data_IF_011460491657
#
_entry.id   IF_011460491657
#
_cell.length_a   1.000
_cell.length_b   1.000
_cell.length_c   1.000
_cell.angle_alpha   90.00
_cell.angle_beta   90.00
_cell.angle_gamma   90.00
#
_symmetry.space_group_name_H-M   'P 1'
#
loop_
_entity.id
_entity.type
_entity.pdbx_description
1 polymer ?
#
# COMPACT_ATOMS: atom_id res chain seq x y z
N UNK A 1 0.78 5.04 15.79
CA UNK A 1 2.38 5.31 14.86
C UNK A 1 3.40 5.14 14.63
N UNK A 2 4.10 4.36 15.70
CA UNK A 2 4.77 3.50 16.05
C UNK A 2 4.47 2.26 15.06
N UNK A 3 3.08 1.81 15.47
CA UNK A 3 2.47 0.40 15.02
C UNK A 3 2.24 -0.05 13.39
N UNK A 4 2.54 1.48 12.64
CA UNK A 4 2.14 1.57 10.97
C UNK A 4 3.57 1.12 10.49
N UNK A 5 4.27 2.17 11.31
CA UNK A 5 6.03 1.77 10.90
C UNK A 5 6.68 0.68 11.13
N UNK A 6 6.10 -0.29 11.83
CA UNK A 6 6.05 -1.55 12.49
C UNK A 6 5.29 -2.47 11.84
N UNK A 7 4.22 -1.97 11.60
CA UNK A 7 3.22 -3.13 10.47
C UNK A 7 4.44 -3.38 8.85
N UNK A 8 4.35 -2.38 8.57
CA UNK A 8 5.25 -2.27 7.02
C UNK A 8 6.08 -2.54 7.00
N UNK A 9 7.21 -2.19 7.76
CA UNK A 9 9.00 -3.19 7.96
C UNK A 9 8.84 -4.44 8.55
N UNK A 10 7.36 -4.96 8.88
CA UNK A 10 7.55 -6.47 9.06
C UNK A 10 7.47 -7.36 8.19
N UNK A 11 6.34 -6.48 7.14
CA UNK A 11 6.03 -6.81 5.77
C UNK A 11 6.96 -6.67 4.45
N UNK A 12 7.83 -5.67 4.97
CA UNK A 12 9.00 -5.05 4.45
C UNK A 12 10.12 -6.23 4.13
N UNK A 13 10.35 -6.56 5.37
CA UNK A 13 11.39 -7.62 5.64
C UNK A 13 11.31 -9.45 5.66
N UNK A 14 9.82 -9.23 5.50
CA UNK A 14 9.23 -10.81 5.28
C UNK A 14 9.11 -11.47 6.33
N UNK A 15 9.13 -10.90 7.68
CA UNK A 15 9.09 -11.55 8.45
C UNK A 15 7.34 -12.12 8.70
N UNK A 16 6.32 -10.75 8.71
CA UNK A 16 5.19 -11.27 9.11
C UNK A 16 4.41 -10.73 7.57
N UNK A 17 2.55 -11.05 7.30
CA UNK A 17 1.91 -10.65 6.52
C UNK A 17 2.59 -10.71 5.24
N UNK A 18 2.98 -11.83 5.09
CA UNK A 18 3.11 -12.70 3.45
C UNK A 18 2.11 -12.62 2.27
N UNK A 19 1.06 -12.93 3.34
CA UNK A 19 -0.01 -13.16 2.22
C UNK A 19 -1.05 -11.80 2.12
N UNK A 20 -0.78 -10.57 2.81
CA UNK A 20 -2.08 -9.62 2.93
C UNK A 20 -1.86 -9.07 1.30
N UNK A 21 -2.83 -8.61 0.80
CA UNK A 21 -3.12 -8.08 -0.13
C UNK A 21 -3.62 -6.48 -0.17
N UNK A 22 -4.64 -6.61 0.73
CA UNK A 22 -5.18 -4.67 1.43
C UNK A 22 -5.57 -4.69 2.22
N UNK A 23 -5.15 -3.63 2.77
CA UNK A 23 -5.13 -3.36 4.15
C UNK A 23 -5.51 -1.74 3.89
N UNK A 24 -6.62 -1.15 4.89
CA UNK A 24 -6.78 0.03 5.08
C UNK A 24 -6.76 0.14 6.55
N UNK A 25 -5.84 1.60 7.00
CA UNK A 25 -6.37 1.61 8.38
C UNK A 25 -6.32 3.60 8.70
N UNK A 26 -7.57 3.38 9.77
CA UNK A 26 -8.20 4.73 9.63
C UNK A 26 -7.49 5.30 10.73
N UNK A 27 -7.05 5.81 11.75
CA UNK A 27 -6.58 6.38 12.65
C UNK A 27 -7.16 7.96 13.41
N UNK A 28 -7.95 7.74 14.54
CA UNK A 28 -8.32 9.11 15.42
C UNK A 28 -7.87 10.48 15.25
N UNK A 29 -6.82 10.36 14.60
CA UNK A 29 -5.51 11.58 14.87
C UNK A 29 -5.78 12.51 14.12
N UNK A 30 -5.67 13.80 14.45
CA UNK A 30 -5.64 15.50 13.56
C UNK A 30 -5.03 15.06 11.96
N UNK A 31 -3.76 15.33 12.08
CA UNK A 31 -2.89 14.97 10.49
C UNK A 31 -2.32 13.61 11.18
N UNK A 32 -1.67 12.39 9.79
CA UNK A 32 -0.34 11.70 10.06
C UNK A 32 0.88 12.81 9.50
N UNK A 33 1.85 12.24 10.36
CA UNK A 33 2.75 13.12 9.60
C UNK A 33 3.53 12.18 8.58
N UNK A 34 2.86 12.32 6.85
CA UNK A 34 3.33 11.83 6.06
C UNK A 34 4.41 11.28 5.54
N UNK A 35 5.53 12.42 5.49
CA UNK A 35 6.61 12.70 5.15
C UNK A 35 7.59 11.63 6.08
N UNK A 36 7.53 11.61 7.88
CA UNK A 36 7.95 10.91 8.29
C UNK A 36 7.61 9.41 8.45
N UNK A 37 6.53 8.81 8.27
CA UNK A 37 5.88 7.73 7.48
C UNK A 37 6.80 6.97 6.70
N UNK A 38 6.57 7.73 5.39
CA UNK A 38 7.19 7.30 4.12
C UNK A 38 8.73 7.41 4.76
N UNK A 39 9.66 8.04 5.31
CA UNK A 39 11.09 8.19 5.26
C UNK A 39 11.07 7.08 6.03
N UNK A 40 10.63 6.79 7.13
CA UNK A 40 10.68 5.44 8.05
C UNK A 40 10.44 4.26 8.13
N UNK A 41 9.85 3.73 6.75
CA UNK A 41 9.68 2.31 5.80
C UNK A 41 10.24 2.87 4.53
N UNK A 42 11.34 3.02 4.31
CA UNK A 42 12.11 3.69 3.36
C UNK A 42 11.17 3.32 1.86
N UNK A 43 10.20 4.32 2.22
CA UNK A 43 9.46 4.60 0.51
C UNK A 43 10.05 4.97 -0.71
N UNK A 44 9.67 4.24 -1.56
CA UNK A 44 10.34 4.58 -3.00
C UNK A 44 9.28 5.03 -3.74
N UNK A 45 9.52 6.32 -5.02
CA UNK A 45 8.29 6.96 -5.31
C UNK A 45 8.92 7.12 -7.02
N UNK A 46 7.49 7.09 -7.44
CA UNK A 46 7.37 6.73 -8.98
C UNK A 46 7.09 8.58 -9.22
N UNK A 47 7.76 8.46 -10.25
CA UNK A 47 7.79 10.34 -11.06
C UNK A 47 6.54 10.57 -10.87
N UNK A 48 6.85 12.33 -10.51
CA UNK A 48 4.98 12.41 -10.78
C UNK A 48 4.67 12.97 -12.11
N UNK A 49 5.74 12.80 -13.42
CA UNK A 49 5.12 13.16 -14.57
C UNK A 49 4.60 11.61 -14.93
N UNK A 50 4.46 10.41 -14.24
CA UNK A 50 4.36 9.06 -14.68
C UNK A 50 3.02 8.47 -13.55
N UNK A 51 2.10 7.81 -14.76
CA UNK A 51 1.02 7.45 -14.27
C UNK A 51 1.17 5.80 -13.27
N UNK A 52 0.67 5.93 -12.26
CA UNK A 52 1.15 4.59 -11.37
C UNK A 52 0.00 3.89 -11.70
N UNK A 53 0.20 2.62 -11.03
CA UNK A 53 -0.74 1.43 -11.39
C UNK A 53 -1.60 1.52 -10.18
N UNK A 54 -3.34 1.23 -10.57
CA UNK A 54 -4.39 1.34 -9.45
C UNK A 54 -4.34 0.19 -9.37
N UNK A 55 -4.17 -0.45 -8.01
CA UNK A 55 -4.56 -1.47 -7.01
C UNK A 55 -5.93 -1.54 -6.41
N UNK A 56 -7.07 -2.79 -7.02
CA UNK A 56 -7.94 -2.83 -6.92
C UNK A 56 -8.16 -4.66 -6.84
N UNK A 57 -8.75 -5.05 -5.71
CA UNK A 57 -9.73 -6.20 -5.85
C UNK A 57 -10.79 -6.73 -5.41
N UNK A 58 -11.28 -7.83 -5.71
CA UNK A 58 -12.92 -8.00 -5.39
C UNK A 58 -12.90 -9.20 -4.11
N UNK A 59 -13.36 -8.01 -3.50
CA UNK A 59 -14.18 -8.17 -2.09
C UNK A 59 -14.56 -9.85 -1.93
N UNK A 60 -14.01 -10.32 -0.73
CA UNK A 60 -14.49 -11.94 -0.53
C UNK A 60 -15.67 -11.24 0.06
N UNK A 61 -16.34 -10.31 0.65
CA UNK A 61 -17.72 -10.46 1.77
C UNK A 61 -18.30 -9.23 0.86
N UNK A 62 -19.22 -9.31 0.55
CA UNK A 62 -20.38 -8.18 0.30
C UNK A 62 -21.20 -8.05 1.66
N UNK A 63 -21.36 -7.03 2.18
CA UNK A 63 -21.86 -6.42 3.72
C UNK A 63 -23.47 -6.69 2.86
N UNK A 64 -23.87 -6.37 1.09
CA UNK A 64 -25.18 -5.55 1.35
C UNK A 64 -25.61 -6.18 -0.58
N UNK A 65 -26.68 -6.49 -0.81
CA UNK A 65 -26.70 -6.44 -2.33
C UNK A 65 -26.19 -5.74 -3.24
N UNK A 66 -26.21 -3.90 -2.85
CA UNK A 66 -25.59 -2.95 -3.26
C UNK A 66 -24.50 -2.73 -3.21
N UNK A 67 -23.60 -3.47 -2.27
CA UNK A 67 -22.50 -2.43 -1.85
C UNK A 67 -21.31 -2.67 -3.16
N UNK A 68 -20.19 -2.26 -3.23
CA UNK A 68 -19.02 -1.89 -4.09
C UNK A 68 -18.76 -3.63 -4.18
N UNK A 69 -18.56 -4.12 -5.07
CA UNK A 69 -17.90 -5.69 -5.03
C UNK A 69 -16.19 -5.39 -5.16
N UNK A 70 -15.52 -4.30 -5.57
CA UNK A 70 -14.50 -4.25 -5.06
C UNK A 70 -13.76 -3.50 -4.01
N UNK A 71 -12.46 -3.60 -3.60
CA UNK A 71 -11.96 -2.58 -3.00
C UNK A 71 -11.47 -1.19 -3.09
N UNK A 72 -11.64 0.01 -2.49
CA UNK A 72 -11.68 1.28 -2.57
C UNK A 72 -10.12 1.11 -3.63
N UNK A 73 -9.82 1.89 -4.90
CA UNK A 73 -8.97 2.05 -5.27
C UNK A 73 -7.56 2.62 -4.76
N UNK A 74 -6.59 1.85 -5.15
CA UNK A 74 -5.38 2.42 -4.30
C UNK A 74 -4.70 3.05 -5.36
N UNK A 75 -4.42 4.10 -6.49
CA UNK A 75 -3.70 4.92 -6.72
C UNK A 75 -2.26 5.97 -6.41
N UNK A 76 -1.22 5.10 -6.41
CA UNK A 76 -0.16 5.76 -5.17
C UNK A 76 1.42 6.01 -5.96
N UNK A 77 1.72 7.10 -6.13
CA UNK A 77 3.23 7.28 -6.32
C UNK A 77 4.08 6.41 -5.44
N UNK A 78 3.93 6.27 -4.09
CA UNK A 78 4.59 5.80 -2.98
C UNK A 78 4.54 4.47 -3.14
N UNK A 79 6.10 3.89 -3.19
CA UNK A 79 5.54 1.93 -3.04
C UNK A 79 6.80 1.83 -2.12
N UNK A 80 6.72 0.14 -1.46
CA UNK A 80 8.12 -0.52 -0.71
C UNK A 80 8.03 -2.03 -1.65
N UNK A 81 9.34 -2.39 -1.20
CA UNK A 81 9.65 -3.21 -1.84
C UNK A 81 10.03 -4.36 -0.72
N UNK A 82 9.60 -5.27 -0.49
CA UNK A 82 9.82 -6.88 0.19
C UNK A 82 10.96 -7.16 0.15
N UNK A 83 11.44 -7.25 0.96
CA UNK A 83 13.38 -8.08 0.75
C UNK A 83 13.53 -9.04 0.31
N UNK A 84 12.30 -10.31 0.96
CA UNK A 84 12.65 -11.85 0.77
C UNK A 84 12.38 -11.72 -1.13
N UNK A 85 11.39 -11.66 -1.61
CA UNK A 85 10.85 -11.65 -3.03
C UNK A 85 10.65 -10.70 -3.69
N UNK A 86 11.20 -9.18 -3.28
CA UNK A 86 11.09 -8.10 -4.26
C UNK A 86 9.44 -7.97 -4.62
N UNK A 87 8.69 -8.24 -3.79
CA UNK A 87 7.29 -8.22 -3.69
C UNK A 87 7.08 -6.80 -3.48
N UNK A 88 6.31 -5.43 -4.31
CA UNK A 88 5.78 -4.29 -4.47
C UNK A 88 4.60 -4.29 -3.35
N UNK A 89 4.75 -3.02 -2.19
CA UNK A 89 3.26 -2.37 -1.89
C UNK A 89 3.01 -0.94 -2.14
N UNK A 90 2.26 -0.83 -2.74
CA UNK A 90 0.97 0.52 -3.04
C UNK A 90 0.91 1.13 -1.34
N UNK A 91 2.16 2.19 -0.59
CA UNK A 91 1.64 3.37 0.02
C UNK A 91 0.91 4.42 -0.10
N UNK A 92 -0.77 4.04 0.30
CA UNK A 92 -1.24 5.56 0.18
C UNK A 92 -1.53 6.40 1.52
N UNK A 93 -1.28 8.04 1.87
CA UNK A 93 -1.93 8.09 2.83
C UNK A 93 -2.42 9.35 2.67
N UNK A 94 -3.43 9.46 3.05
CA UNK A 94 -4.29 10.81 2.63
C UNK A 94 -5.29 11.09 3.97
N UNK A 95 -4.76 12.08 3.97
CA UNK A 95 -5.62 12.72 5.82
C UNK A 95 -5.14 11.86 7.02
N UNK A 96 -5.92 11.14 7.23
CA UNK A 96 -6.24 10.29 8.32
C UNK A 96 -6.08 8.56 8.30
N UNK A 97 -5.97 8.30 6.75
CA UNK A 97 -6.20 6.87 6.32
C UNK A 97 -4.39 6.30 5.95
N UNK A 98 -4.32 5.08 6.09
CA UNK A 98 -3.06 4.50 5.27
C UNK A 98 -3.67 3.43 4.70
N UNK A 99 -3.59 3.58 3.24
CA UNK A 99 -3.99 2.17 2.56
C UNK A 99 -3.06 1.34 1.81
N UNK A 100 -2.74 0.82 2.19
CA UNK A 100 -1.43 -0.62 1.85
C UNK A 100 -2.34 -1.55 0.70
N UNK A 101 -1.76 -1.52 -0.62
CA UNK A 101 -2.16 -2.56 -1.55
C UNK A 101 -0.90 -3.60 -2.20
N UNK A 102 -0.58 -4.60 -1.67
CA UNK A 102 0.67 -5.66 -2.12
C UNK A 102 0.18 -6.26 -3.33
N UNK A 103 1.63 -5.72 -4.50
CA UNK A 103 1.37 -7.08 -5.81
C UNK A 103 1.99 -7.81 -5.89
N UNK A 104 1.47 -8.90 -6.15
CA UNK A 104 2.18 -10.08 -6.25
C UNK A 104 2.82 -9.97 -7.17
N UNK A 105 3.82 -9.09 -7.32
CA UNK A 105 5.08 -8.51 -8.59
C UNK A 105 5.87 -8.40 -8.05
N UNK A 106 7.43 -8.53 -8.59
CA UNK A 106 8.15 -7.97 -7.99
C UNK A 106 8.41 -6.94 -8.76
N UNK A 107 9.41 -5.87 -8.66
CA UNK A 107 9.82 -4.32 -8.53
C UNK A 107 9.76 -3.92 -10.12
N UNK A 108 10.75 -5.21 -10.60
CA UNK A 108 11.04 -4.97 -12.23
C UNK A 108 9.17 -5.10 -12.79
N UNK A 109 8.51 -5.78 -12.45
CA UNK A 109 7.33 -5.95 -12.97
C UNK A 109 6.61 -4.91 -12.80
N UNK A 110 6.22 -4.52 -11.09
CA UNK A 110 5.34 -3.64 -11.18
C UNK A 110 5.87 -1.91 -11.69
N UNK A 111 7.36 -2.17 -11.97
CA UNK A 111 7.38 -0.54 -13.35
C UNK A 111 6.99 -0.50 -14.64
N UNK A 112 7.05 -1.86 -15.05
CA UNK A 112 6.40 -2.28 -16.32
C UNK A 112 4.83 -1.62 -16.63
N UNK A 113 4.32 -1.64 -15.27
CA UNK A 113 2.58 -1.25 -15.13
C UNK A 113 2.64 0.53 -15.30
N UNK A 114 3.73 1.54 -14.71
CA UNK A 114 3.75 2.54 -14.95
C UNK A 114 3.46 2.97 -16.54
N UNK A 115 2.67 3.92 -16.56
CA UNK A 115 2.44 4.51 -17.78
C UNK A 115 3.40 6.06 -17.81
#
# INVERSE_FOLDING_TARGET
MSDLIKFVNRWNSGDAFQNLEYLTIELCLDAMPRNEILNAIGAKYISPTKKPPTHTLPKRFIEYVDAEPKTNPITSHTYVVRETDSFVASILIQEKTLSFGAWNKTEKEFLRMVE
#
